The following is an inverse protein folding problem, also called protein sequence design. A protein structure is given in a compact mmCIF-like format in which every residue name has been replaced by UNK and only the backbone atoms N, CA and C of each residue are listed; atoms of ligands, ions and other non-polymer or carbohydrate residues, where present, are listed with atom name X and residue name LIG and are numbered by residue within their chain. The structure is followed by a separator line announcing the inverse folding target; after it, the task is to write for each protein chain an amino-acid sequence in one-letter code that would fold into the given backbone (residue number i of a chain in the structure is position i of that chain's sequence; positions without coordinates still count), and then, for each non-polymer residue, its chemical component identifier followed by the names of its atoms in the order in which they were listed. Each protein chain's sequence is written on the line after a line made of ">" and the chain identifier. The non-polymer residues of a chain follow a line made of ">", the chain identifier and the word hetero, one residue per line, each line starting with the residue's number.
data_IF_312831591893
#
_entry.id   IF_312831591893
#
_cell.length_a   1.000
_cell.length_b   1.000
_cell.length_c   1.000
_cell.angle_alpha   90.00
_cell.angle_beta   90.00
_cell.angle_gamma   90.00
#
_symmetry.space_group_name_H-M   'P 1'
#
loop_
_entity.id
_entity.type
_entity.pdbx_description
1 polymer ?
#
# COMPACT_ATOMS: atom_id res chain seq x y z
N UNK A 1 14.41 1.24 23.11
CA UNK A 1 14.26 1.03 21.66
C UNK A 1 13.06 0.10 21.80
N UNK A 2 11.53 1.25 21.94
CA UNK A 2 10.55 0.97 22.14
C UNK A 2 9.91 0.16 20.53
N UNK A 3 8.85 -0.73 21.28
CA UNK A 3 8.11 -1.43 20.20
C UNK A 3 7.04 -0.21 19.53
N UNK A 4 7.15 0.27 18.33
CA UNK A 4 6.24 0.87 17.51
C UNK A 4 4.93 -0.27 17.10
N UNK A 5 4.03 0.19 17.66
CA UNK A 5 2.86 -0.60 17.48
C UNK A 5 2.19 0.54 16.20
N UNK A 6 1.42 0.05 15.18
CA UNK A 6 0.79 0.70 14.27
C UNK A 6 -1.04 0.36 14.94
N UNK A 7 -1.05 1.70 15.65
CA UNK A 7 -2.45 1.72 16.12
C UNK A 7 -2.76 2.67 15.09
N UNK A 8 -3.96 2.12 14.05
CA UNK A 8 -4.95 2.97 13.44
C UNK A 8 -5.74 3.41 14.50
N UNK A 9 -5.72 4.81 14.17
CA UNK A 9 -6.37 5.43 14.68
C UNK A 9 -7.03 6.75 14.04
N UNK A 10 -8.42 5.91 13.36
CA UNK A 10 -9.12 6.76 11.97
C UNK A 10 -10.08 7.94 12.77
N UNK A 11 -9.28 8.88 13.26
CA UNK A 11 -10.18 10.22 13.74
C UNK A 11 -10.24 11.46 12.79
N UNK A 12 -11.48 11.05 11.54
CA UNK A 12 -11.79 12.70 11.43
C UNK A 12 -11.18 12.70 10.00
N UNK A 13 -11.72 13.02 9.11
CA UNK A 13 -11.62 12.97 7.49
C UNK A 13 -10.94 13.81 7.01
N UNK A 14 -10.05 14.38 6.22
CA UNK A 14 -9.97 14.92 5.07
C UNK A 14 -8.67 14.45 3.75
N UNK A 15 -7.90 13.80 4.08
CA UNK A 15 -7.08 13.71 2.89
C UNK A 15 -7.95 12.97 1.41
N UNK A 16 -7.39 13.39 0.42
CA UNK A 16 -7.76 13.26 -0.96
C UNK A 16 -8.54 12.15 -1.18
N UNK A 17 -9.85 11.30 -1.18
CA UNK A 17 -10.45 10.49 -1.45
C UNK A 17 -10.95 10.18 -3.25
N UNK A 18 -10.14 8.97 -3.62
CA UNK A 18 -9.87 8.98 -4.88
C UNK A 18 -11.13 8.02 -5.03
N UNK A 19 -11.79 7.78 -5.88
CA UNK A 19 -12.90 7.00 -6.75
C UNK A 19 -12.58 6.75 -7.90
N UNK A 20 -12.28 5.61 -7.81
CA UNK A 20 -11.76 4.78 -9.11
C UNK A 20 -13.05 4.43 -9.88
N UNK A 21 -14.16 5.42 -10.68
CA UNK A 21 -14.92 4.50 -11.30
C UNK A 21 -14.77 3.61 -11.74
N UNK A 22 -15.43 2.41 -11.62
CA UNK A 22 -15.70 1.11 -12.82
C UNK A 22 -15.82 0.94 -14.14
N UNK A 23 -15.79 2.00 -14.84
CA UNK A 23 -15.74 2.68 -16.13
C UNK A 23 -14.71 3.02 -16.87
N UNK A 24 -13.92 3.45 -16.27
CA UNK A 24 -12.69 4.35 -17.14
C UNK A 24 -11.46 3.51 -17.16
N UNK A 25 -11.11 3.17 -18.22
CA UNK A 25 -10.16 2.27 -18.44
C UNK A 25 -9.16 3.16 -18.67
N UNK A 26 -8.35 2.98 -16.99
CA UNK A 26 -6.95 3.70 -17.19
C UNK A 26 -6.68 2.51 -16.65
N UNK A 27 -5.45 2.17 -17.48
CA UNK A 27 -4.62 0.89 -17.22
C UNK A 27 -3.96 1.21 -16.57
N UNK A 28 -3.87 1.53 -14.92
CA UNK A 28 -2.83 0.87 -14.10
C UNK A 28 -2.46 -0.08 -13.63
N UNK A 29 -1.29 -0.15 -14.24
CA UNK A 29 -0.67 -1.90 -14.00
C UNK A 29 -0.17 -1.60 -12.37
N UNK A 30 0.18 -0.88 -11.60
CA UNK A 30 0.33 -0.80 -10.36
C UNK A 30 -0.83 0.46 -9.70
N UNK A 31 -1.90 0.72 -9.12
CA UNK A 31 -2.17 1.92 -8.62
C UNK A 31 -1.21 2.60 -7.55
N UNK A 32 -0.78 1.70 -6.84
CA UNK A 32 0.07 2.28 -5.85
C UNK A 32 1.09 2.98 -6.35
N UNK A 33 1.79 2.96 -7.38
CA UNK A 33 2.98 3.52 -8.39
C UNK A 33 2.59 4.03 -9.14
N UNK A 34 1.16 4.31 -9.93
CA UNK A 34 1.34 5.04 -11.11
C UNK A 34 0.05 6.19 -10.41
N UNK A 35 -0.26 6.40 -9.16
CA UNK A 35 -1.61 7.03 -9.10
C UNK A 35 -1.15 7.64 -7.73
N UNK A 36 -1.30 6.69 -6.22
CA UNK A 36 -1.20 7.10 -5.25
C UNK A 36 -0.06 7.65 -4.68
N UNK A 37 1.21 7.41 -4.55
CA UNK A 37 2.23 7.80 -4.37
C UNK A 37 2.68 9.18 -5.09
N UNK A 38 2.79 9.11 -6.62
CA UNK A 38 2.92 10.49 -7.00
C UNK A 38 1.98 11.21 -6.80
N UNK A 39 0.76 11.44 -6.03
CA UNK A 39 -0.26 12.57 -5.92
C UNK A 39 -0.28 12.72 -4.50
N UNK A 40 0.18 11.50 -3.60
CA UNK A 40 0.72 11.58 -1.74
C UNK A 40 2.92 12.45 -2.29
N UNK A 41 3.34 12.31 -3.15
CA UNK A 41 4.62 13.00 -3.39
C UNK A 41 5.39 12.18 -2.65
N UNK A 42 5.27 11.24 -1.84
CA UNK A 42 6.29 10.30 -1.18
C UNK A 42 6.29 8.88 -1.30
N UNK A 43 7.25 8.35 -0.91
CA UNK A 43 7.35 6.60 -0.84
C UNK A 43 5.90 5.77 0.13
N UNK A 44 5.76 4.80 -0.18
CA UNK A 44 4.74 3.67 -0.03
C UNK A 44 5.29 2.58 0.25
N UNK A 45 5.27 1.91 1.25
CA UNK A 45 4.88 0.14 2.08
C UNK A 45 3.47 -0.15 1.84
N UNK A 46 3.49 -1.29 1.04
CA UNK A 46 1.98 -1.61 0.64
C UNK A 46 2.14 -3.10 0.72
N UNK A 47 1.08 -3.93 1.24
CA UNK A 47 0.50 -5.19 2.01
C UNK A 47 -0.37 -5.14 0.60
N UNK A 48 -0.35 -6.79 -0.11
CA UNK A 48 -0.98 -7.21 -0.55
C UNK A 48 -0.80 -8.55 -0.96
N UNK A 49 -1.74 -9.23 -1.31
CA UNK A 49 -1.42 -10.87 -1.39
C UNK A 49 -0.54 -11.66 -2.01
N UNK A 50 0.59 -11.17 -1.88
CA UNK A 50 1.30 -11.82 -2.38
C UNK A 50 1.91 -13.34 -3.01
N UNK A 51 0.70 -13.84 -3.69
CA UNK A 51 -0.12 -15.46 -3.35
C UNK A 51 -1.11 -15.80 -4.39
N UNK A 52 -1.72 -14.90 -5.05
CA UNK A 52 -2.57 -14.85 -5.97
C UNK A 52 -2.27 -15.70 -7.19
N UNK A 53 -3.53 -16.06 -8.31
CA UNK A 53 -3.41 -16.74 -8.76
C UNK A 53 -2.70 -15.81 -10.58
N UNK A 54 -2.25 -14.80 -10.34
CA UNK A 54 -1.39 -13.99 -11.14
C UNK A 54 0.05 -13.71 -10.94
N UNK A 55 0.58 -13.35 -11.67
CA UNK A 55 2.07 -12.57 -11.29
C UNK A 55 2.44 -11.13 -10.44
N UNK A 56 2.97 -11.54 -9.52
CA UNK A 56 2.94 -10.45 -8.30
C UNK A 56 4.36 -9.33 -9.02
N UNK A 57 4.04 -7.85 -8.58
CA UNK A 57 4.84 -6.90 -8.77
C UNK A 57 5.95 -7.00 -8.08
N UNK A 58 7.04 -6.89 -7.97
CA UNK A 58 8.17 -6.25 -7.23
C UNK A 58 8.26 -5.09 -6.86
N UNK A 59 8.75 -4.45 -5.76
CA UNK A 59 8.96 -3.32 -5.36
C UNK A 59 9.82 -2.27 -6.44
N UNK A 60 9.26 -0.93 -6.31
CA UNK A 60 9.30 -0.27 -7.61
C UNK A 60 10.44 1.23 -7.11
N UNK A 61 11.56 1.44 -7.43
CA UNK A 61 12.31 2.37 -6.65
C UNK A 61 13.04 3.38 -8.12
N UNK A 62 12.31 4.50 -8.01
CA UNK A 62 12.57 5.80 -8.76
C UNK A 62 13.07 6.60 -8.22
N UNK A 63 13.01 7.86 -8.50
CA UNK A 63 14.22 8.98 -7.96
C UNK A 63 12.71 10.02 -7.82
N UNK A 64 11.74 9.65 -7.86
CA UNK A 64 10.68 10.51 -7.21
C UNK A 64 9.83 9.90 -5.97
N UNK A 65 9.47 8.80 -6.15
CA UNK A 65 8.72 7.73 -5.83
C UNK A 65 8.85 6.41 -5.70
N UNK A 66 8.78 5.73 -4.36
CA UNK A 66 9.11 4.10 -4.83
C UNK A 66 8.48 3.43 -3.77
N UNK A 67 8.03 2.45 -4.02
CA UNK A 67 7.23 1.63 -3.67
C UNK A 67 7.41 0.23 -2.87
N UNK A 68 7.43 -0.37 -1.99
CA UNK A 68 8.04 -0.63 -1.27
C UNK A 68 7.07 -2.33 -0.94
N UNK A 69 7.52 -3.60 -1.10
CA UNK A 69 6.61 -5.07 -0.84
C UNK A 69 6.31 -4.89 1.06
N UNK A 70 5.42 -4.41 1.85
CA UNK A 70 5.39 -5.64 2.93
C UNK A 70 5.49 -6.76 2.64
N UNK A 71 6.40 -7.59 2.66
CA UNK A 71 7.15 -8.89 2.68
C UNK A 71 6.63 -9.81 4.34
N UNK A 72 6.83 -8.90 5.31
CA UNK A 72 5.80 -9.67 6.54
C UNK A 72 5.08 -8.97 7.31
N UNK A 73 4.64 -8.87 8.39
CA UNK A 73 3.67 -8.10 9.45
C UNK A 73 3.91 -8.51 10.51
N UNK A 74 4.69 -7.33 11.85
CA UNK A 74 4.57 -7.74 12.64
C UNK A 74 3.99 -7.04 13.93
N UNK A 75 2.92 -7.40 14.34
CA UNK A 75 1.97 -6.96 15.27
C UNK A 75 2.89 -7.13 17.24
N UNK A 76 2.22 -6.75 17.89
CA UNK A 76 2.90 -6.82 19.50
C UNK A 76 2.43 -8.70 19.91
N UNK A 77 1.38 -8.88 19.01
CA UNK A 77 0.98 -10.20 19.76
C UNK A 77 1.52 -11.46 18.75
N UNK A 78 1.09 -10.79 17.39
CA UNK A 78 1.90 -11.76 16.19
C UNK A 78 2.41 -10.98 15.02
N UNK A 79 3.06 -12.55 14.57
CA UNK A 79 3.54 -12.07 13.22
C UNK A 79 3.04 -13.29 11.86
N UNK A 80 3.38 -12.49 11.14
CA UNK A 80 2.85 -13.42 9.78
C UNK A 80 3.48 -12.86 8.02
N UNK A 81 3.83 -13.63 7.40
CA UNK A 81 4.19 -13.03 6.08
C UNK A 81 2.84 -12.97 5.29
N UNK A 82 3.17 -11.82 4.84
CA UNK A 82 2.04 -11.15 4.09
C UNK A 82 1.42 -12.17 3.04
N UNK A 83 2.45 -13.42 2.33
CA UNK A 83 1.84 -14.20 1.86
C UNK A 83 0.47 -15.17 2.09
N UNK A 84 0.14 -15.16 3.44
CA UNK A 84 -0.95 -15.74 4.43
C UNK A 84 -2.10 -14.15 4.77
N UNK A 85 -1.74 -13.11 4.31
CA UNK A 85 -2.64 -11.93 4.43
C UNK A 85 -3.66 -11.40 2.69
N UNK A 86 -4.83 -11.72 2.96
CA UNK A 86 -5.11 -11.33 1.90
C UNK A 86 -5.70 -9.73 1.98
N UNK A 87 -5.27 -9.30 2.81
CA UNK A 87 -5.56 -7.78 3.09
C UNK A 87 -4.55 -6.92 2.40
N UNK A 88 -5.09 -5.43 2.05
CA UNK A 88 -4.68 -4.67 0.93
C UNK A 88 -4.59 -3.50 1.44
N UNK A 89 -3.39 -2.83 1.78
CA UNK A 89 -2.67 -1.81 2.42
C UNK A 89 -1.50 -0.67 1.99
N UNK A 90 -1.82 0.53 2.35
CA UNK A 90 -0.21 0.76 2.49
C UNK A 90 0.12 2.22 3.34
N UNK A 91 1.05 2.14 3.76
CA UNK A 91 1.52 3.46 4.44
C UNK A 91 2.17 4.46 3.83
N UNK A 92 2.30 5.46 3.82
CA UNK A 92 2.94 6.60 3.26
C UNK A 92 3.95 6.75 3.80
N UNK A 93 5.29 6.98 3.81
CA UNK A 93 6.29 7.49 4.49
C UNK A 93 6.71 9.22 4.41
N UNK A 94 5.89 10.13 4.96
CA UNK A 94 5.50 11.02 4.97
C UNK A 94 6.61 11.68 5.94
N UNK A 95 7.69 11.19 6.65
CA UNK A 95 8.46 11.62 7.67
C UNK A 95 8.31 12.23 8.79
N UNK A 96 6.58 11.63 9.51
CA UNK A 96 6.13 11.95 10.25
C UNK A 96 5.33 12.89 10.51
N UNK A 97 5.24 14.18 9.56
CA UNK A 97 4.32 14.74 9.23
C UNK A 97 2.85 14.82 9.23
N UNK A 98 2.29 13.47 8.88
CA UNK A 98 1.05 13.62 8.26
C UNK A 98 1.01 11.97 8.31
N UNK A 99 0.37 11.27 9.01
CA UNK A 99 -0.08 9.21 9.07
C UNK A 99 -1.32 9.16 8.01
N UNK A 100 -0.48 8.91 6.44
CA UNK A 100 -1.42 8.43 5.91
C UNK A 100 -1.84 6.44 5.43
N UNK A 101 -3.03 5.84 5.85
CA UNK A 101 -3.20 5.07 5.25
C UNK A 101 -3.73 4.74 4.68
N UNK A 102 -3.97 3.71 3.41
CA UNK A 102 -5.18 3.68 2.23
C UNK A 102 -5.33 1.79 2.60
N UNK A 103 -6.64 2.11 2.71
CA UNK A 103 -6.86 0.59 2.68
C UNK A 103 -7.80 0.68 1.28
N UNK A 104 -7.68 -0.49 0.52
CA UNK A 104 -8.53 -0.95 -0.61
C UNK A 104 -8.75 -2.38 -1.19
N UNK A 105 -9.06 -2.67 -2.29
CA UNK A 105 -9.74 -3.64 -3.18
C UNK A 105 -8.72 -4.18 -3.82
N UNK A 106 -7.42 -3.49 -4.38
CA UNK A 106 -6.54 -4.02 -5.53
C UNK A 106 -5.52 -4.54 -4.91
N UNK A 107 -4.74 -5.90 -5.54
CA UNK A 107 -3.95 -6.50 -4.89
C UNK A 107 -3.16 -6.05 -6.27
N UNK A 108 -1.45 -5.51 -5.93
CA UNK A 108 -0.45 -6.08 -6.72
C UNK A 108 -0.17 -7.05 -7.31
N UNK A 109 -1.18 -7.70 -8.58
CA UNK A 109 -1.05 -8.46 -9.27
C UNK A 109 -0.89 -8.11 -10.97
N UNK A 110 -0.35 -8.00 -11.80
CA UNK A 110 -0.76 -8.52 -13.45
C UNK A 110 -0.62 -9.95 -14.09
N UNK A 111 -1.44 -9.77 -15.21
CA UNK A 111 -1.55 -10.83 -15.89
C UNK A 111 -0.61 -11.02 -16.77
N UNK A 112 0.26 -11.32 -17.32
CA UNK A 112 0.98 -11.66 -18.57
C UNK A 112 0.49 -12.23 -19.43
#
# INVERSE_FOLDING_TARGET
>A
MGPYALLLKVEKPLGPIFYLSPGCPVYLQNIWFDLVAPELGTNMAVESWLNGGADDLDSICTRRTSIYDVTAVTLPDVSFNSSRDHSKWAVADTEGRTSIVCVGDLNRQVRT
#
